data_IF_004198681657
#
_entry.id   IF_004198681657
#
_cell.length_a   1.000
_cell.length_b   1.000
_cell.length_c   1.000
_cell.angle_alpha   90.00
_cell.angle_beta   90.00
_cell.angle_gamma   90.00
#
_symmetry.space_group_name_H-M   'P 1'
#
loop_
_entity.id
_entity.type
_entity.pdbx_description
1 polymer ?
#
# COMPACT_ATOMS: atom_id res chain seq x y z
N UNK A 1 14.57 7.35 -5.20
CA UNK A 1 13.21 7.09 -3.98
C UNK A 1 13.39 8.53 -3.11
N UNK A 2 14.42 9.08 -2.61
CA UNK A 2 14.04 10.02 -1.55
C UNK A 2 13.22 11.53 -1.96
N UNK A 3 13.97 11.61 -3.45
CA UNK A 3 13.14 12.70 -4.45
C UNK A 3 11.90 12.30 -4.53
N UNK A 4 11.36 11.07 -5.22
CA UNK A 4 10.02 10.71 -5.79
C UNK A 4 8.88 10.96 -4.60
N UNK A 5 9.59 10.70 -3.31
CA UNK A 5 8.55 10.60 -1.71
C UNK A 5 8.21 12.82 -1.45
N UNK A 6 9.26 13.09 -1.95
CA UNK A 6 8.97 15.06 -1.70
C UNK A 6 8.08 15.19 -2.82
N UNK A 7 8.33 15.02 -4.05
CA UNK A 7 7.84 15.44 -5.49
C UNK A 7 6.22 14.49 -4.94
N UNK A 8 5.93 13.89 -4.70
CA UNK A 8 4.59 13.14 -4.32
C UNK A 8 3.91 13.54 -3.01
N UNK A 9 4.70 14.14 -2.37
CA UNK A 9 4.00 14.53 -0.79
C UNK A 9 3.32 16.70 -1.42
N UNK A 10 4.55 16.94 -2.20
CA UNK A 10 3.80 18.30 -2.82
C UNK A 10 2.72 18.47 -3.58
N UNK A 11 2.74 17.38 -4.52
CA UNK A 11 1.74 17.30 -5.73
C UNK A 11 0.55 16.80 -4.57
N UNK A 12 0.47 16.12 -3.41
CA UNK A 12 -0.59 15.91 -3.11
C UNK A 12 -1.50 17.18 -2.43
N UNK A 13 -0.70 17.90 -1.54
CA UNK A 13 -1.02 19.45 -1.05
C UNK A 13 -1.18 20.17 -2.07
N UNK A 14 -0.81 20.09 -3.05
CA UNK A 14 -1.14 20.74 -4.38
C UNK A 14 -2.90 20.50 -4.84
N UNK A 15 -2.98 19.27 -4.80
CA UNK A 15 -4.09 18.75 -5.57
C UNK A 15 -5.06 19.13 -4.44
N UNK A 16 -4.64 19.04 -3.43
CA UNK A 16 -5.69 19.38 -1.66
C UNK A 16 -6.51 20.76 -2.02
N UNK A 17 -5.04 21.54 -2.53
CA UNK A 17 -5.52 23.25 -3.16
C UNK A 17 -6.58 23.20 -4.16
N UNK A 18 -6.73 21.94 -5.30
CA UNK A 18 -7.96 21.95 -6.07
C UNK A 18 -6.73 22.37 -7.72
N UNK A 19 -5.55 21.85 -7.33
CA UNK A 19 -4.84 22.10 -8.73
C UNK A 19 -4.78 21.05 -9.39
N UNK A 20 -5.90 20.56 -10.67
CA UNK A 20 -5.98 19.57 -11.63
C UNK A 20 -4.40 19.06 -12.00
N UNK A 21 -3.43 19.46 -12.13
CA UNK A 21 -2.51 18.95 -12.67
C UNK A 21 -1.30 18.55 -11.79
N UNK A 22 -1.26 18.70 -10.47
CA UNK A 22 -0.64 18.40 -9.61
C UNK A 22 -1.62 16.88 -9.20
N UNK A 23 -2.85 16.91 -9.04
CA UNK A 23 -3.72 15.36 -9.04
C UNK A 23 -3.83 14.90 -10.24
N UNK A 24 -3.35 14.58 -11.42
CA UNK A 24 -2.98 13.74 -12.22
C UNK A 24 -1.34 13.67 -11.90
N UNK A 25 -0.68 14.38 -11.43
CA UNK A 25 1.04 13.59 -11.43
C UNK A 25 0.80 12.86 -9.94
N UNK A 26 0.01 13.10 -9.03
CA UNK A 26 -0.47 11.75 -8.25
C UNK A 26 -1.53 10.77 -8.67
N UNK A 27 -1.95 10.92 -9.63
CA UNK A 27 -2.48 9.80 -10.31
C UNK A 27 -1.78 9.13 -11.04
N UNK A 28 -1.01 9.66 -11.82
CA UNK A 28 0.20 8.93 -12.66
C UNK A 28 0.87 7.71 -11.89
N UNK A 29 1.66 8.79 -10.63
CA UNK A 29 2.43 7.98 -9.80
C UNK A 29 2.00 7.30 -8.92
N UNK A 30 1.01 7.10 -8.41
CA UNK A 30 -0.08 6.03 -7.52
C UNK A 30 -0.55 4.95 -8.52
N UNK A 31 -1.68 5.14 -9.61
CA UNK A 31 -2.65 4.59 -10.54
C UNK A 31 -2.38 3.20 -10.45
N UNK A 32 -0.43 2.96 -11.21
CA UNK A 32 -0.25 1.59 -11.96
C UNK A 32 0.10 0.72 -10.90
N UNK A 33 0.44 1.26 -9.56
CA UNK A 33 0.46 0.64 -8.23
C UNK A 33 -0.67 -0.19 -7.50
N UNK A 34 -1.52 0.71 -7.84
CA UNK A 34 -2.99 0.97 -7.23
C UNK A 34 -3.77 -0.28 -7.74
N UNK A 35 -3.83 0.13 -9.45
CA UNK A 35 -4.43 -1.21 -9.84
C UNK A 35 -3.92 -2.33 -9.95
N UNK A 36 -2.34 -2.59 -10.02
CA UNK A 36 -1.56 -3.89 -9.74
C UNK A 36 -2.04 -4.29 -8.33
N UNK A 37 -2.46 -3.70 -7.16
CA UNK A 37 -3.03 -4.62 -5.98
C UNK A 37 -3.92 -4.81 -5.80
N UNK A 38 -4.55 -3.75 -6.59
CA UNK A 38 -6.41 -4.26 -6.99
C UNK A 38 -6.84 -5.65 -7.82
N UNK A 39 -5.88 -5.70 -8.71
CA UNK A 39 -5.45 -7.03 -9.60
C UNK A 39 -5.22 -8.23 -8.80
N UNK A 40 -4.74 -8.02 -7.61
CA UNK A 40 -4.23 -9.19 -7.00
C UNK A 40 -5.54 -9.83 -6.10
N UNK A 41 -6.51 -8.86 -6.18
CA UNK A 41 -7.89 -8.89 -4.96
C UNK A 41 -8.73 -9.32 -5.63
N UNK A 42 -9.32 -8.98 -7.20
CA UNK A 42 -10.49 -9.24 -7.67
C UNK A 42 -9.92 -9.75 -8.98
N UNK A 43 -8.99 -9.98 -9.39
CA UNK A 43 -8.89 -10.15 -10.95
C UNK A 43 -8.50 -9.50 -11.82
N UNK A 44 -7.90 -9.65 -13.01
CA UNK A 44 -8.08 -8.93 -14.44
C UNK A 44 -8.97 -8.26 -14.92
N UNK A 45 -10.12 -8.75 -14.54
CA UNK A 45 -11.92 -8.85 -14.95
C UNK A 45 -12.30 -7.37 -14.90
N UNK A 46 -11.93 -7.33 -13.29
CA UNK A 46 -12.87 -6.26 -12.51
C UNK A 46 -11.76 -4.97 -11.86
N UNK A 47 -10.39 -4.95 -12.34
CA UNK A 47 -9.57 -4.29 -11.23
C UNK A 47 -9.50 -2.89 -12.01
N UNK A 48 -10.04 -2.63 -13.13
CA UNK A 48 -9.93 -1.59 -13.54
C UNK A 48 -11.28 -0.56 -13.05
N UNK A 49 -12.22 -1.03 -12.97
CA UNK A 49 -14.07 -0.59 -12.62
C UNK A 49 -13.61 -0.28 -11.14
N UNK A 50 -13.03 -1.72 -10.37
CA UNK A 50 -12.27 -1.42 -8.90
C UNK A 50 -11.75 -0.33 -8.23
N UNK A 51 -10.62 0.01 -9.05
CA UNK A 51 -9.45 0.92 -9.22
C UNK A 51 -10.12 2.45 -9.41
N UNK A 52 -10.99 2.70 -10.39
CA UNK A 52 -11.70 4.03 -10.76
C UNK A 52 -12.59 4.19 -9.55
N UNK A 53 -13.84 3.05 -8.83
CA UNK A 53 -14.20 3.72 -7.94
C UNK A 53 -13.62 3.89 -6.70
N UNK A 54 -12.66 3.19 -6.51
CA UNK A 54 -11.39 3.44 -5.56
C UNK A 54 -10.88 5.53 -5.58
N UNK A 55 -10.53 5.19 -6.49
CA UNK A 55 -10.52 6.90 -7.24
C UNK A 55 -11.05 8.21 -7.20
N UNK A 56 -12.14 7.36 -7.72
CA UNK A 56 -13.65 8.88 -7.49
C UNK A 56 -13.30 8.95 -6.04
N UNK A 57 -13.21 7.88 -5.33
CA UNK A 57 -13.61 8.30 -3.29
C UNK A 57 -12.28 9.08 -3.00
N UNK A 58 -11.03 8.59 -3.52
CA UNK A 58 -9.73 9.41 -3.20
C UNK A 58 -9.91 10.64 -3.40
N UNK A 59 -10.36 11.31 -4.94
CA UNK A 59 -10.97 12.36 -4.98
C UNK A 59 -11.74 12.68 -4.24
N UNK A 60 -12.74 12.65 -3.99
CA UNK A 60 -13.65 13.22 -3.06
C UNK A 60 -12.84 13.60 -1.40
N UNK A 61 -12.35 12.84 -1.06
CA UNK A 61 -12.25 12.80 0.36
C UNK A 61 -10.72 13.15 0.60
N UNK A 62 -9.69 14.12 -0.43
CA UNK A 62 -8.77 14.11 -0.60
C UNK A 62 -8.29 15.51 0.63
N UNK A 63 -9.07 16.41 0.16
CA UNK A 63 -9.05 17.57 0.74
C UNK A 63 -9.21 17.20 2.53
N UNK A 64 -9.71 16.22 2.94
CA UNK A 64 -9.46 15.45 4.38
C UNK A 64 -8.37 14.84 4.81
N UNK A 65 -7.38 14.78 3.86
CA UNK A 65 -6.56 13.71 3.91
C UNK A 65 -5.23 14.73 4.85
N UNK A 66 -4.47 14.03 5.45
CA UNK A 66 -3.41 14.15 6.28
C UNK A 66 -2.17 13.81 6.21
N UNK A 67 -1.25 13.87 5.84
CA UNK A 67 0.08 13.48 6.16
C UNK A 67 1.32 13.17 4.60
N UNK A 68 2.07 12.84 4.46
CA UNK A 68 3.45 12.25 3.34
C UNK A 68 2.72 11.52 2.33
N UNK A 69 3.84 11.11 2.05
CA UNK A 69 3.49 10.14 0.60
C UNK A 69 3.37 9.14 0.75
N UNK A 70 4.15 8.13 1.93
CA UNK A 70 4.27 6.87 2.82
C UNK A 70 2.30 7.12 3.16
N UNK A 71 1.74 7.85 3.84
CA UNK A 71 0.45 7.58 4.20
C UNK A 71 -0.04 7.85 3.12
N UNK A 72 -0.26 8.82 1.91
CA UNK A 72 -0.90 8.75 0.98
C UNK A 72 -1.16 7.69 0.25
N UNK A 73 0.11 6.49 0.40
CA UNK A 73 0.35 5.56 -0.23
C UNK A 73 -0.95 4.16 0.28
N UNK A 74 -0.58 4.43 1.99
CA UNK A 74 -0.89 3.57 2.34
C UNK A 74 -2.77 4.07 2.93
N UNK A 75 -3.06 5.37 2.82
CA UNK A 75 -4.26 5.52 2.62
C UNK A 75 -5.60 5.28 1.58
N UNK A 76 -4.43 5.23 -0.14
CA UNK A 76 -5.34 5.22 -1.12
C UNK A 76 -5.11 3.24 -0.90
N UNK A 77 -4.26 2.92 -1.16
CA UNK A 77 -4.41 1.24 -0.65
C UNK A 77 -5.38 0.70 0.42
N UNK A 78 -5.57 1.26 1.56
CA UNK A 78 -7.09 1.05 2.01
C UNK A 78 -8.02 1.26 1.42
N UNK A 79 -8.28 2.39 0.79
CA UNK A 79 -9.38 2.61 -0.06
C UNK A 79 -9.78 1.53 -1.22
N UNK A 80 -8.93 1.45 -1.56
CA UNK A 80 -8.67 0.56 -3.04
C UNK A 80 -9.39 -0.91 -2.67
N UNK A 81 -8.18 -1.54 -1.32
CA UNK A 81 -8.61 -3.03 -0.53
C UNK A 81 -10.17 -2.86 0.22
N UNK A 82 -11.01 -1.58 0.32
CA UNK A 82 -12.65 -1.62 0.89
C UNK A 82 -13.26 -1.57 -0.42
N UNK A 83 -13.18 -1.26 -1.49
CA UNK A 83 -13.84 -1.18 -2.53
C UNK A 83 -13.76 -2.49 -3.29
N UNK A 84 -12.23 -3.01 -3.33
CA UNK A 84 -12.07 -5.10 -3.53
C UNK A 84 -13.16 -5.85 -3.09
N UNK A 85 -12.66 -5.79 -1.63
CA UNK A 85 -13.80 -6.91 -0.63
C UNK A 85 -14.80 -6.38 -0.61
N UNK A 86 -15.58 -4.96 -1.16
CA UNK A 86 -17.47 -4.77 -0.92
C UNK A 86 -17.74 -5.14 -2.60
N UNK A 87 -16.60 -5.38 -4.07
CA UNK A 87 -17.10 -6.05 -5.06
C UNK A 87 -17.38 -7.44 -4.82
N UNK A 88 -15.99 -8.12 -3.91
CA UNK A 88 -16.27 -9.74 -3.97
C UNK A 88 -17.29 -9.96 -3.32
N UNK A 89 -18.10 -9.12 -2.01
CA UNK A 89 -19.09 -9.68 -1.14
C UNK A 89 -19.95 -9.21 -2.13
N UNK A 90 -20.62 -8.32 -3.55
CA UNK A 90 -21.35 -8.25 -3.70
C UNK A 90 -21.35 -9.20 -5.16
N UNK A 91 -20.47 -9.60 -5.53
CA UNK A 91 -20.73 -10.67 -6.41
C UNK A 91 -21.13 -12.03 -5.56
N UNK A 92 -20.69 -12.23 -4.72
CA UNK A 92 -21.00 -13.78 -3.74
C UNK A 92 -21.98 -12.93 -3.46
N UNK A 93 -23.07 -12.55 -3.79
CA UNK A 93 -24.59 -12.50 -3.51
C UNK A 93 -25.14 -12.78 -4.56
N UNK A 94 -24.45 -12.14 -5.63
CA UNK A 94 -25.54 -12.40 -6.71
C UNK A 94 -25.64 -14.06 -7.40
N UNK A 95 -26.92 -14.84 -7.48
CA UNK A 95 -27.07 -15.71 -7.70
C UNK A 95 -26.90 -16.15 -9.18
N UNK A 96 -25.46 -17.10 -8.92
CA UNK A 96 -24.92 -17.61 -10.36
C UNK A 96 -26.29 -17.98 -11.35
N UNK A 97 -27.34 -16.72 -12.55
CA UNK A 97 -27.86 -17.40 -13.34
C UNK A 97 -26.73 -17.78 -14.49
N UNK A 98 -26.84 -18.67 -14.57
CA UNK A 98 -25.78 -19.11 -15.57
C UNK A 98 -25.51 -18.14 -16.80
N UNK A 99 -24.26 -17.80 -17.28
CA UNK A 99 -24.14 -17.54 -18.62
C UNK A 99 -22.10 -17.15 -18.70
N UNK A 100 -21.90 -18.24 -20.07
CA UNK A 100 -20.77 -18.37 -20.53
C UNK A 100 -19.36 -17.50 -19.77
N UNK A 101 -18.39 -18.39 -19.35
CA UNK A 101 -17.03 -17.75 -19.18
C UNK A 101 -16.81 -17.30 -20.16
N UNK A 102 -16.73 -16.11 -20.96
CA UNK A 102 -15.74 -15.68 -22.03
C UNK A 102 -14.33 -15.20 -21.22
N UNK A 103 -13.81 -15.99 -21.49
CA UNK A 103 -12.14 -15.34 -21.65
C UNK A 103 -12.28 -14.83 -22.13
N UNK A 104 -12.31 -13.44 -22.15
CA UNK A 104 -11.93 -12.33 -22.74
C UNK A 104 -10.09 -11.94 -22.35
N UNK A 105 -9.50 -12.40 -23.01
CA UNK A 105 -8.05 -11.94 -22.69
C UNK A 105 -8.20 -10.16 -22.69
N UNK A 106 -7.78 -9.59 -21.77
CA UNK A 106 -7.84 -8.42 -22.14
C UNK A 106 -6.51 -7.95 -23.17
N UNK A 107 -7.11 -6.95 -24.02
CA UNK A 107 -5.56 -6.68 -24.78
C UNK A 107 -5.12 -5.48 -24.04
N UNK A 108 -3.51 -5.93 -23.72
CA UNK A 108 -3.12 -4.54 -22.88
C UNK A 108 -3.59 -3.25 -23.83
N UNK A 109 -3.64 -2.10 -23.15
CA UNK A 109 -3.84 -1.34 -23.58
C UNK A 109 -2.06 -0.77 -24.32
N UNK A 110 -2.31 -0.17 -25.74
CA UNK A 110 -1.61 0.65 -26.12
C UNK A 110 -0.28 1.34 -25.84
N UNK A 111 0.61 1.18 -25.11
CA UNK A 111 1.65 1.85 -24.82
C UNK A 111 2.55 2.47 -25.47
N UNK A 112 2.88 3.42 -26.29
CA UNK A 112 3.33 4.28 -27.10
C UNK A 112 4.69 3.21 -27.54
N UNK A 113 5.56 3.23 -26.13
CA UNK A 113 6.81 2.59 -26.41
C UNK A 113 6.87 0.82 -26.33
N UNK A 114 7.86 0.48 -27.14
CA UNK A 114 8.15 -1.10 -26.69
C UNK A 114 9.21 -1.34 -25.40
N UNK A 115 9.12 -0.06 -24.99
CA UNK A 115 9.83 -0.57 -23.53
C UNK A 115 8.70 -0.66 -22.03
N UNK A 116 7.49 0.86 -22.51
CA UNK A 116 6.74 0.18 -21.62
C UNK A 116 5.60 -0.99 -21.69
N UNK A 117 5.41 -1.34 -23.07
CA UNK A 117 4.88 -2.66 -23.36
C UNK A 117 5.74 -3.77 -22.38
N UNK A 118 6.98 -3.77 -22.83
CA UNK A 118 7.88 -4.95 -22.17
C UNK A 118 7.84 -4.64 -20.61
N UNK A 119 7.87 -4.00 -19.78
CA UNK A 119 7.97 -2.96 -18.07
C UNK A 119 6.17 -3.79 -17.88
N UNK A 120 5.12 -3.57 -18.72
CA UNK A 120 3.99 -3.59 -18.55
C UNK A 120 3.86 -5.43 -18.62
N UNK A 121 4.64 -6.15 -19.27
CA UNK A 121 4.36 -7.45 -19.27
C UNK A 121 5.27 -8.40 -18.34
N UNK A 122 6.38 -7.43 -17.91
CA UNK A 122 6.91 -8.21 -16.31
C UNK A 122 6.21 -8.07 -15.66
N UNK A 123 5.45 -7.24 -15.58
CA UNK A 123 4.47 -6.80 -14.54
C UNK A 123 3.63 -7.08 -14.06
N UNK A 124 2.81 -7.75 -15.61
CA UNK A 124 1.54 -8.39 -15.46
C UNK A 124 2.29 -10.00 -15.07
N UNK A 125 3.45 -10.48 -15.63
CA UNK A 125 3.55 -11.63 -14.94
C UNK A 125 3.88 -11.94 -13.71
N UNK A 126 5.04 -10.94 -12.64
CA UNK A 126 5.17 -10.61 -12.03
C UNK A 126 3.72 -10.64 -11.18
N UNK A 127 2.43 -10.05 -11.24
CA UNK A 127 1.33 -9.96 -10.78
C UNK A 127 0.50 -11.05 -10.72
N UNK A 128 0.87 -12.00 -11.93
CA UNK A 128 -0.11 -13.15 -12.03
C UNK A 128 1.09 -14.29 -11.17
N UNK A 129 2.16 -14.49 -11.13
CA UNK A 129 2.89 -15.20 -9.68
C UNK A 129 2.33 -14.85 -8.04
N UNK A 130 2.24 -13.44 -7.80
CA UNK A 130 1.84 -13.13 -6.82
C UNK A 130 0.69 -13.45 -6.47
N UNK A 131 -0.14 -13.34 -7.52
CA UNK A 131 -1.88 -14.12 -7.44
C UNK A 131 -1.84 -15.86 -6.61
N UNK A 132 -1.13 -16.65 -6.93
CA UNK A 132 -0.89 -17.61 -6.90
C UNK A 132 -0.57 -17.95 -5.28
N UNK A 133 -0.27 -16.80 -4.47
CA UNK A 133 -0.03 -17.01 -3.24
C UNK A 133 -1.17 -17.14 -2.12
N UNK A 134 -0.84 -17.46 -1.10
CA UNK A 134 -2.03 -17.47 -0.46
C UNK A 134 -2.59 -15.43 0.00
N UNK A 135 -3.73 -15.56 0.30
CA UNK A 135 -3.95 -14.25 -0.31
C UNK A 135 -3.19 -13.21 0.71
N UNK A 136 -3.01 -13.72 2.14
CA UNK A 136 -2.26 -13.28 3.10
C UNK A 136 -1.18 -12.44 2.75
N UNK A 137 -0.35 -13.34 2.16
CA UNK A 137 1.25 -13.32 1.32
C UNK A 137 1.14 -12.52 0.25
N UNK A 138 0.08 -12.40 -0.35
CA UNK A 138 0.06 -11.81 -1.46
C UNK A 138 -0.22 -10.13 -1.23
N UNK A 139 -1.10 -10.15 -0.46
CA UNK A 139 -1.26 -8.88 0.20
C UNK A 139 -0.05 -8.10 0.53
N UNK A 140 0.52 -8.95 1.70
CA UNK A 140 1.23 -7.99 2.25
C UNK A 140 2.52 -8.14 1.33
N UNK A 141 3.15 -8.82 0.64
CA UNK A 141 4.03 -8.82 -0.90
C UNK A 141 3.54 -7.54 -1.70
N UNK A 142 2.64 -7.56 -1.97
CA UNK A 142 2.39 -6.05 -3.02
C UNK A 142 1.98 -4.88 -2.28
N UNK A 143 2.01 -4.36 -0.92
CA UNK A 143 1.43 -3.59 -0.41
C UNK A 143 3.25 -2.96 0.11
N UNK A 144 4.18 -4.46 0.86
CA UNK A 144 5.49 -4.01 0.60
C UNK A 144 6.28 -3.94 -0.22
N UNK A 145 6.26 -4.54 -0.82
CA UNK A 145 7.24 -4.06 -2.47
C UNK A 145 6.49 -3.53 -3.52
N UNK A 146 5.38 -3.85 -4.47
CA UNK A 146 5.03 -2.70 -5.28
C UNK A 146 4.27 -1.58 -4.66
N UNK A 147 3.65 -1.13 -3.80
CA UNK A 147 3.12 -0.68 -3.00
C UNK A 147 4.54 0.59 -2.23
N UNK A 148 5.18 -0.03 -2.04
CA UNK A 148 6.50 0.42 -1.04
C UNK A 148 6.18 1.12 0.16
N UNK A 149 4.77 0.24 0.82
CA UNK A 149 4.81 0.72 2.25
C UNK A 149 5.76 -0.13 3.13
N UNK A 150 5.91 0.65 4.20
CA UNK A 150 6.64 0.46 5.31
C UNK A 150 5.51 -0.87 6.09
N UNK A 151 6.30 -1.50 7.06
CA UNK A 151 5.72 -2.40 7.71
C UNK A 151 4.47 -1.78 8.72
N UNK A 152 4.09 -0.53 9.06
CA UNK A 152 3.35 -0.36 9.71
C UNK A 152 2.00 0.16 8.87
N UNK A 153 2.23 0.80 8.00
CA UNK A 153 1.45 1.74 7.41
C UNK A 153 0.63 -0.21 6.16
N UNK A 154 1.59 -0.62 5.72
CA UNK A 154 0.86 -2.12 5.60
C UNK A 154 -0.06 -2.61 6.71
N UNK A 155 0.48 -2.55 8.14
CA UNK A 155 -0.22 -3.39 8.64
C UNK A 155 -1.95 -2.85 8.67
N UNK A 156 -1.59 -1.03 9.20
CA UNK A 156 -2.49 -0.26 9.44
C UNK A 156 -3.80 -0.36 8.11
N UNK A 157 -3.55 -0.74 6.90
CA UNK A 157 -4.19 -0.80 5.52
C UNK A 157 -4.83 -2.29 5.77
N UNK A 158 -3.87 -3.46 6.43
CA UNK A 158 -4.85 -4.43 6.54
C UNK A 158 -5.43 -5.38 7.67
N UNK A 159 -5.52 -4.25 8.37
CA UNK A 159 -6.06 -4.55 10.13
C UNK A 159 -5.22 -5.58 10.85
N UNK A 160 -4.20 -5.47 10.69
CA UNK A 160 -2.58 -6.10 11.30
C UNK A 160 -2.01 -5.72 11.86
N UNK A 161 -1.05 -7.15 12.57
CA UNK A 161 0.17 -6.23 13.39
C UNK A 161 1.22 -5.94 12.37
N UNK A 162 2.31 -5.15 12.69
CA UNK A 162 3.32 -5.31 12.01
C UNK A 162 4.17 -6.30 11.45
N UNK A 163 4.26 -6.93 12.81
CA UNK A 163 5.11 -8.29 12.84
C UNK A 163 4.27 -9.37 11.94
N UNK A 164 2.62 -9.27 11.70
CA UNK A 164 2.38 -10.18 10.99
C UNK A 164 2.67 -9.88 9.63
N UNK A 165 2.87 -8.96 9.10
CA UNK A 165 3.07 -8.71 7.64
C UNK A 165 3.90 -9.07 7.39
N UNK A 166 5.37 -8.53 8.30
CA UNK A 166 6.70 -8.78 7.51
C UNK A 166 6.80 -10.44 7.87
N UNK A 167 6.31 -10.92 8.52
CA UNK A 167 6.32 -12.64 8.34
C UNK A 167 5.52 -12.76 7.66
N UNK A 168 4.31 -13.12 7.08
CA UNK A 168 3.74 -12.57 5.62
C UNK A 168 4.22 -11.98 4.44
N UNK A 169 4.77 -11.25 4.50
CA UNK A 169 5.70 -10.75 3.52
C UNK A 169 6.51 -11.78 3.22
N UNK A 170 7.47 -12.14 4.47
CA UNK A 170 9.03 -12.50 4.06
C UNK A 170 8.03 -14.03 3.58
N UNK A 171 7.40 -14.51 4.04
CA UNK A 171 6.59 -16.46 3.29
C UNK A 171 6.31 -15.95 2.05
N UNK A 172 5.38 -15.30 1.82
CA UNK A 172 5.35 -15.00 -0.01
C UNK A 172 6.27 -14.89 -0.90
N UNK A 173 7.30 -14.03 -0.45
CA UNK A 173 8.72 -13.51 -0.88
C UNK A 173 9.83 -14.83 -1.07
N UNK A 174 9.71 -15.71 0.59
CA UNK A 174 10.49 -16.97 -0.51
C UNK A 174 9.58 -18.21 -1.35
N UNK A 175 8.35 -18.01 -0.74
CA UNK A 175 7.23 -18.63 -2.28
C UNK A 175 7.58 -18.62 -3.53
N UNK A 176 7.71 -17.16 -3.95
CA UNK A 176 8.10 -16.61 -5.01
C UNK A 176 9.05 -17.30 -5.50
N UNK A 177 10.34 -17.04 -4.86
CA UNK A 177 11.65 -17.28 -4.89
C UNK A 177 11.65 -19.05 -5.37
N UNK A 178 11.03 -19.67 -4.77
CA UNK A 178 10.31 -21.26 -5.20
C UNK A 178 9.67 -21.54 -6.68
N UNK A 179 8.91 -20.46 -6.65
CA UNK A 179 7.45 -20.65 -8.11
C UNK A 179 8.84 -20.14 -9.34
N UNK A 180 9.90 -19.50 -8.87
CA UNK A 180 10.70 -18.78 -10.03
C UNK A 180 12.04 -20.00 -10.27
N UNK A 181 12.16 -20.86 -9.67
CA UNK A 181 12.86 -21.91 -10.08
C UNK A 181 14.12 -21.48 -9.12
N UNK A 182 14.30 -20.54 -8.05
CA UNK A 182 15.21 -20.16 -7.28
C UNK A 182 15.65 -20.67 -5.99
N UNK A 183 16.71 -21.00 -5.50
CA UNK A 183 17.33 -21.78 -4.12
C UNK A 183 16.95 -20.90 -3.49
N UNK A 184 16.07 -21.60 -2.45
CA UNK A 184 15.73 -20.99 -1.43
C UNK A 184 16.64 -20.53 -0.14
N UNK A 185 17.87 -21.23 -0.85
CA UNK A 185 19.27 -20.40 0.02
C UNK A 185 19.81 -19.69 -0.70
N UNK A 186 19.57 -19.06 -1.52
CA UNK A 186 20.52 -17.93 -2.00
C UNK A 186 19.57 -16.88 -1.47
N UNK A 187 18.66 -16.58 -0.79
CA UNK A 187 17.78 -15.23 -0.35
C UNK A 187 18.41 -14.36 0.81
N UNK A 188 19.47 -15.15 1.12
CA UNK A 188 19.95 -14.45 2.73
C UNK A 188 20.42 -13.20 2.17
N UNK A 189 19.50 -12.28 1.78
CA UNK A 189 20.18 -10.77 1.85
C UNK A 189 18.90 -9.86 2.18
N UNK A 190 17.81 -10.05 2.28
CA UNK A 190 16.58 -9.47 2.80
C UNK A 190 16.09 -8.70 3.90
N UNK A 191 17.31 -9.44 4.96
CA UNK A 191 17.48 -8.68 6.29
C UNK A 191 18.80 -7.30 6.14
N UNK A 192 18.56 -6.78 4.95
CA UNK A 192 19.24 -5.68 4.49
C UNK A 192 18.53 -4.48 4.16
N UNK A 193 17.04 -4.55 4.05
CA UNK A 193 16.18 -3.61 4.12
C UNK A 193 16.87 -2.68 5.75
N UNK A 194 17.51 -1.39 5.27
CA UNK A 194 17.70 -0.68 6.57
C UNK A 194 17.02 -0.26 7.53
N UNK A 195 17.29 -0.33 8.42
CA UNK A 195 16.39 -0.17 9.89
C UNK A 195 15.97 1.43 9.73
N UNK A 196 14.54 1.58 9.48
CA UNK A 196 14.18 2.72 9.71
C UNK A 196 14.34 2.92 10.94
N UNK A 197 14.94 3.89 11.12
CA UNK A 197 15.81 5.00 12.52
C UNK A 197 14.52 5.18 13.06
N UNK A 198 13.81 4.59 14.04
CA UNK A 198 12.74 4.75 14.94
C UNK A 198 12.81 6.37 15.68
N UNK A 199 12.29 7.45 15.59
CA UNK A 199 12.38 8.54 16.48
C UNK A 199 12.87 8.29 17.36
N UNK A 200 13.78 8.26 18.22
CA UNK A 200 14.16 8.31 19.46
C UNK A 200 13.04 9.41 20.66
N UNK A 201 12.36 8.74 20.97
CA UNK A 201 11.85 8.96 22.31
C UNK A 201 12.73 10.04 23.34
N UNK A 202 13.06 11.21 23.32
CA UNK A 202 13.65 11.92 24.13
C UNK A 202 12.84 11.98 25.23
N UNK A 203 13.07 11.00 26.29
CA UNK A 203 13.49 10.69 27.35
C UNK A 203 13.61 12.68 28.46
N UNK A 204 12.30 12.99 28.69
CA UNK A 204 12.13 13.29 29.49
C UNK A 204 12.48 13.88 30.94
N UNK A 205 13.54 13.99 31.38
CA UNK A 205 14.07 13.64 32.30
C UNK A 205 13.77 14.71 33.22
N UNK A 206 12.75 14.67 33.70
CA UNK A 206 12.24 14.92 35.28
C UNK A 206 13.14 15.12 36.54
N UNK A 207 13.36 16.67 36.50
CA UNK A 207 14.30 17.19 37.30
C UNK A 207 13.01 17.05 38.55
N UNK A 208 13.56 15.83 39.80
CA UNK A 208 13.32 16.58 41.07
C UNK A 208 13.06 17.65 41.52
N UNK A 209 12.36 18.53 41.92
CA UNK A 209 12.34 19.35 42.77
C UNK A 209 12.02 19.12 44.54
N UNK A 210 13.06 19.11 44.91
CA UNK A 210 13.17 18.87 46.13
C UNK A 210 12.24 19.96 47.20
N UNK A 211 11.03 19.85 48.10
CA UNK A 211 10.09 20.70 48.56
C UNK A 211 10.54 20.61 50.28
N UNK A 212 11.18 21.39 50.21
CA UNK A 212 11.06 21.86 51.92
C UNK A 212 10.16 22.35 52.62
N UNK A 213 9.83 21.85 53.89
CA UNK A 213 8.79 22.49 54.56
C UNK A 213 9.04 23.96 55.26
N UNK A 214 8.39 24.91 54.84
CA UNK A 214 8.12 25.93 55.93
C UNK A 214 7.43 25.66 57.15
N UNK A 215 8.16 25.69 58.34
CA UNK A 215 7.79 25.76 59.78
C UNK A 215 6.77 26.83 60.04
N UNK A 216 5.43 26.64 60.35
CA UNK A 216 4.06 27.09 60.78
C UNK A 216 4.89 27.85 62.17
N UNK A 217 5.25 29.32 62.19
CA UNK A 217 4.32 29.83 63.73
C UNK A 217 3.72 30.50 63.93
N UNK A 218 2.97 30.33 64.61
CA UNK A 218 1.66 30.90 65.27
C UNK A 218 1.82 31.80 66.09
N UNK A 219 1.40 32.83 66.11
CA UNK A 219 0.98 33.85 67.33
C UNK A 219 -0.09 34.94 67.05
N UNK A 220 -0.99 35.17 67.44
CA UNK A 220 -2.00 36.74 67.98
C UNK A 220 -2.93 37.04 66.72
#
# INVERSE_FOLDING_TARGET
>A
MLGDDAELTTAVRAAQSGDETAFRTVYRAVHPRLLGYVRTLVGDHDAEDVASEAWLQIARDLERFDGDADRFRGWAARIARNRALDHIRMRGRRPVIGGDEAELTGKPAESDTAGEAMEALATGSTLSLIARLPQDQAEAVVLRVVMGLDAKSAAETLGKRPGAVRTAAHRGLKRLAELLGGDPESGGGLDALPPQREPRDRAVTSASVTHTPARTQKDM
#
